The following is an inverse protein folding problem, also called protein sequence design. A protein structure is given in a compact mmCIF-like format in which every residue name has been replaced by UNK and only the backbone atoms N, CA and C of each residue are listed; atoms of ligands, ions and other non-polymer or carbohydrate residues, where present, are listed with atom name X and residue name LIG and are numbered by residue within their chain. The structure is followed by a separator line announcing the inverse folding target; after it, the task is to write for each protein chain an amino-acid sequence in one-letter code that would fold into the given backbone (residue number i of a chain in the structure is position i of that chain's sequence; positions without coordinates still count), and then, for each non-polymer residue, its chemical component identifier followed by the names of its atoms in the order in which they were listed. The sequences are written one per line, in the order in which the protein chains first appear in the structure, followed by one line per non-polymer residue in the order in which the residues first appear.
data_IF_991916509473
#
_entry.id   IF_991916509473
#
_cell.length_a   1.000
_cell.length_b   1.000
_cell.length_c   1.000
_cell.angle_alpha   90.00
_cell.angle_beta   90.00
_cell.angle_gamma   90.00
#
_symmetry.space_group_name_H-M   'P 1'
#
loop_
_entity.id
_entity.type
_entity.pdbx_description
1 polymer ?
#
# COMPACT_ATOMS: atom_id res chain seq x y z
N UNK A 1 -11.58 58.31 -81.56
CA UNK A 1 -10.42 57.53 -81.78
C UNK A 1 -10.44 56.72 -81.65
N UNK A 2 -10.29 55.62 -82.23
CA UNK A 2 -10.41 55.38 -83.62
C UNK A 2 -11.11 53.64 -83.65
N UNK A 3 -12.03 53.26 -84.16
CA UNK A 3 -13.07 51.97 -84.83
C UNK A 3 -11.98 50.83 -84.86
N UNK A 4 -12.71 50.35 -85.00
CA UNK A 4 -12.04 48.53 -85.04
C UNK A 4 -11.42 47.75 -86.33
N UNK A 5 -10.97 46.64 -85.93
CA UNK A 5 -10.97 45.92 -87.04
C UNK A 5 -11.96 44.43 -86.74
N UNK A 6 -13.00 44.99 -88.10
CA UNK A 6 -13.26 43.86 -88.46
C UNK A 6 -12.78 42.83 -89.00
N UNK A 7 -13.07 42.02 -89.07
CA UNK A 7 -13.87 40.51 -89.59
C UNK A 7 -13.96 39.52 -89.72
N UNK A 8 -14.45 38.23 -90.25
CA UNK A 8 -15.73 37.47 -89.84
C UNK A 8 -15.84 36.56 -89.18
N UNK A 9 -17.16 36.17 -88.38
CA UNK A 9 -17.81 35.20 -88.54
C UNK A 9 -17.87 33.92 -89.74
N UNK A 10 -17.96 32.71 -89.92
CA UNK A 10 -18.25 31.48 -90.91
C UNK A 10 -19.70 30.82 -89.47
N UNK A 11 -20.59 30.51 -90.37
CA UNK A 11 -21.62 29.77 -89.83
C UNK A 11 -21.27 28.69 -88.97
N UNK A 12 -22.85 28.66 -88.39
CA UNK A 12 -23.44 27.40 -87.21
C UNK A 12 -23.11 26.12 -87.89
N UNK A 13 -21.72 25.07 -88.29
CA UNK A 13 -22.11 23.74 -89.09
C UNK A 13 -21.98 23.44 -87.88
N UNK A 14 -23.56 22.27 -87.62
CA UNK A 14 -23.73 21.07 -87.35
C UNK A 14 -22.95 20.63 -86.59
N UNK A 15 -22.60 20.50 -85.29
CA UNK A 15 -22.10 19.67 -84.61
C UNK A 15 -22.73 18.55 -84.30
N UNK A 16 -22.85 17.54 -84.77
CA UNK A 16 -23.64 16.48 -84.72
C UNK A 16 -23.80 15.92 -83.48
N UNK A 17 -25.37 15.64 -83.33
CA UNK A 17 -25.03 15.01 -81.87
C UNK A 17 -24.78 13.56 -82.23
N UNK A 18 -23.39 13.45 -81.29
CA UNK A 18 -22.88 12.65 -81.41
C UNK A 18 -23.91 11.47 -80.35
N UNK A 19 -24.49 10.71 -81.02
CA UNK A 19 -25.49 9.44 -80.38
C UNK A 19 -24.36 8.97 -79.61
N UNK A 20 -24.32 9.24 -78.43
CA UNK A 20 -23.84 7.97 -76.99
C UNK A 20 -24.71 6.79 -77.12
N UNK A 21 -24.67 6.46 -78.44
CA UNK A 21 -24.38 4.86 -78.84
C UNK A 21 -24.23 3.98 -77.56
N UNK A 22 -23.99 4.72 -76.11
CA UNK A 22 -23.50 3.88 -75.03
C UNK A 22 -24.54 2.30 -75.58
N UNK A 23 -23.85 1.53 -75.96
CA UNK A 23 -24.13 0.14 -76.11
C UNK A 23 -24.58 -0.56 -74.71
N UNK A 24 -25.67 -0.27 -74.38
CA UNK A 24 -26.17 -1.30 -73.76
C UNK A 24 -25.72 -2.50 -73.62
N UNK A 25 -24.45 -2.52 -72.68
CA UNK A 25 -23.63 -3.84 -72.77
C UNK A 25 -24.76 -5.04 -71.56
N UNK A 26 -24.99 -5.92 -72.25
CA UNK A 26 -26.45 -6.89 -71.46
C UNK A 26 -26.18 -6.83 -69.94
N UNK A 27 -27.36 -6.26 -69.37
CA UNK A 27 -27.10 -6.09 -67.57
C UNK A 27 -27.40 -7.47 -67.81
N UNK A 28 -26.88 -8.24 -67.35
CA UNK A 28 -26.82 -9.87 -66.72
C UNK A 28 -26.95 -9.82 -65.06
N UNK A 29 -28.80 -9.92 -65.04
CA UNK A 29 -29.17 -10.24 -63.52
C UNK A 29 -28.58 -11.04 -63.09
N UNK A 30 -28.01 -12.34 -63.54
CA UNK A 30 -27.21 -13.10 -62.65
C UNK A 30 -26.33 -12.62 -61.71
N UNK A 31 -25.32 -12.24 -63.04
CA UNK A 31 -24.09 -11.55 -62.28
C UNK A 31 -24.51 -10.64 -61.29
N UNK A 32 -25.46 -9.44 -61.17
CA UNK A 32 -25.68 -8.31 -60.58
C UNK A 32 -25.95 -9.42 -59.34
N UNK A 33 -26.65 -10.26 -58.94
CA UNK A 33 -27.34 -11.03 -58.09
C UNK A 33 -26.18 -11.92 -57.13
N UNK A 34 -25.19 -11.77 -57.70
CA UNK A 34 -24.10 -13.22 -57.27
C UNK A 34 -23.16 -11.88 -56.71
N UNK A 35 -22.85 -10.79 -57.38
CA UNK A 35 -21.72 -9.84 -56.48
C UNK A 35 -22.60 -9.20 -55.55
N UNK A 36 -24.13 -8.92 -55.63
CA UNK A 36 -24.53 -8.62 -53.97
C UNK A 36 -24.50 -9.73 -53.49
N UNK A 37 -24.98 -11.04 -53.69
CA UNK A 37 -24.44 -12.09 -52.36
C UNK A 37 -23.38 -11.96 -52.03
N UNK A 38 -22.33 -12.23 -52.47
CA UNK A 38 -20.83 -12.23 -52.24
C UNK A 38 -20.67 -10.77 -51.07
N UNK A 39 -21.11 -9.52 -51.79
CA UNK A 39 -20.66 -8.66 -51.18
C UNK A 39 -21.30 -8.32 -49.82
N UNK A 40 -22.57 -8.92 -49.79
CA UNK A 40 -23.50 -8.88 -48.62
C UNK A 40 -22.88 -10.33 -47.45
N UNK A 41 -22.32 -11.36 -48.12
CA UNK A 41 -21.63 -12.70 -47.27
C UNK A 41 -20.65 -11.61 -46.39
N UNK A 42 -19.49 -11.02 -47.07
CA UNK A 42 -18.37 -10.56 -47.10
C UNK A 42 -18.51 -9.40 -45.64
N UNK A 43 -19.71 -8.54 -46.02
CA UNK A 43 -20.46 -7.66 -44.95
C UNK A 43 -21.19 -8.11 -43.83
N UNK A 44 -21.22 -9.46 -43.85
CA UNK A 44 -21.73 -10.29 -42.43
C UNK A 44 -20.83 -10.64 -42.29
N UNK A 45 -19.70 -11.48 -42.96
CA UNK A 45 -17.97 -11.91 -42.04
C UNK A 45 -17.44 -10.64 -41.88
N UNK A 46 -17.36 -9.43 -41.91
CA UNK A 46 -17.12 -8.33 -41.40
C UNK A 46 -17.26 -7.79 -40.10
N UNK A 47 -18.83 -7.99 -40.26
CA UNK A 47 -20.00 -7.35 -39.02
C UNK A 47 -19.64 -8.38 -38.00
N UNK A 48 -19.50 -9.85 -38.15
CA UNK A 48 -19.09 -10.79 -36.52
C UNK A 48 -17.85 -10.61 -36.34
N UNK A 49 -16.60 -10.30 -37.20
CA UNK A 49 -15.32 -10.18 -36.73
C UNK A 49 -15.21 -8.95 -35.90
N UNK A 50 -15.91 -7.49 -36.35
CA UNK A 50 -16.25 -6.50 -35.53
C UNK A 50 -16.67 -6.87 -34.02
N UNK A 51 -17.40 -7.51 -34.18
CA UNK A 51 -18.10 -7.83 -32.75
C UNK A 51 -17.32 -8.74 -32.26
N UNK A 52 -16.86 -9.84 -32.64
CA UNK A 52 -15.79 -10.60 -31.76
C UNK A 52 -14.71 -10.27 -31.31
N UNK A 53 -14.01 -8.80 -32.14
CA UNK A 53 -12.76 -7.99 -31.57
C UNK A 53 -13.30 -7.06 -30.49
N UNK A 54 -14.43 -5.83 -30.48
CA UNK A 54 -15.52 -5.38 -29.94
C UNK A 54 -15.17 -6.15 -28.21
N UNK A 55 -15.89 -7.42 -28.75
CA UNK A 55 -16.03 -8.34 -27.21
C UNK A 55 -14.71 -8.59 -26.52
N UNK A 56 -13.32 -8.95 -27.26
CA UNK A 56 -12.45 -8.97 -26.69
C UNK A 56 -11.79 -7.38 -26.45
N UNK A 57 -11.74 -6.76 -27.27
CA UNK A 57 -11.68 -5.58 -26.57
C UNK A 57 -12.15 -5.04 -25.50
N UNK A 58 -13.41 -5.33 -24.92
CA UNK A 58 -14.59 -4.65 -23.85
C UNK A 58 -13.73 -6.09 -22.66
N UNK A 59 -13.44 -7.44 -23.22
CA UNK A 59 -12.52 -7.96 -22.39
C UNK A 59 -11.27 -7.85 -21.54
N UNK A 60 -10.89 -7.30 -22.63
CA UNK A 60 -8.94 -6.65 -22.47
C UNK A 60 -9.71 -5.55 -21.14
N UNK A 61 -10.12 -4.28 -21.41
CA UNK A 61 -10.07 -3.09 -20.27
C UNK A 61 -10.92 -3.45 -19.41
N UNK A 62 -11.48 -4.67 -19.29
CA UNK A 62 -12.33 -5.03 -17.99
C UNK A 62 -10.67 -6.07 -17.13
N UNK A 63 -9.98 -6.80 -17.66
CA UNK A 63 -8.85 -7.08 -17.14
C UNK A 63 -7.88 -6.12 -16.97
N UNK A 64 -7.90 -5.05 -17.44
CA UNK A 64 -6.26 -3.68 -17.56
C UNK A 64 -7.17 -2.79 -16.42
N UNK A 65 -8.59 -3.05 -16.00
CA UNK A 65 -9.21 -2.26 -14.95
C UNK A 65 -8.78 -3.24 -13.51
N UNK A 66 -9.31 -4.42 -13.80
CA UNK A 66 -8.93 -5.28 -12.46
C UNK A 66 -7.72 -5.45 -11.93
N UNK A 67 -6.42 -5.64 -13.04
CA UNK A 67 -5.13 -5.97 -12.45
C UNK A 67 -4.72 -4.48 -12.20
N UNK A 68 -5.27 -3.24 -12.28
CA UNK A 68 -4.79 -1.85 -11.71
C UNK A 68 -5.17 -1.88 -10.65
N UNK A 69 -6.43 -2.13 -10.43
CA UNK A 69 -7.47 -2.21 -9.11
C UNK A 69 -6.27 -3.17 -8.22
N UNK A 70 -6.60 -4.21 -8.67
CA UNK A 70 -5.50 -5.72 -7.70
C UNK A 70 -4.24 -4.66 -7.50
N UNK A 71 -3.27 -3.89 -8.47
CA UNK A 71 -2.70 -3.53 -8.15
C UNK A 71 -2.00 -2.14 -7.13
N UNK A 72 -3.08 -1.59 -7.28
CA UNK A 72 -3.09 -0.42 -6.05
C UNK A 72 -3.69 -1.21 -5.05
N UNK A 73 -4.10 -2.23 -4.79
CA UNK A 73 -4.47 -2.96 -3.34
C UNK A 73 -2.90 -3.51 -2.76
N UNK A 74 -2.22 -4.14 -3.81
CA UNK A 74 -1.16 -4.92 -3.61
C UNK A 74 0.08 -3.77 -3.01
N UNK A 75 0.14 -2.10 -3.75
CA UNK A 75 0.62 -1.28 -3.55
C UNK A 75 0.87 -1.35 -2.22
N UNK A 76 -0.85 -0.36 -1.66
CA UNK A 76 -1.06 -0.30 -0.70
C UNK A 76 -1.06 -1.14 0.47
N UNK A 77 -1.15 -2.49 0.17
CA UNK A 77 -0.66 -3.55 1.09
C UNK A 77 0.87 -3.79 1.48
N UNK A 78 1.52 -3.42 0.48
CA UNK A 78 3.28 -3.53 0.59
C UNK A 78 3.62 -2.30 1.58
N UNK A 79 2.94 -1.21 1.22
CA UNK A 79 3.55 0.18 1.94
C UNK A 79 3.03 -0.12 3.18
N UNK A 80 1.80 -0.57 3.31
CA UNK A 80 1.24 -0.48 4.72
C UNK A 80 2.38 -1.82 5.74
N UNK A 81 2.61 -2.67 4.94
CA UNK A 81 3.37 -3.85 5.56
C UNK A 81 4.99 -3.70 5.66
N UNK A 82 5.51 -2.25 4.59
CA UNK A 82 6.73 -2.10 4.71
C UNK A 82 6.69 -0.73 6.05
N UNK A 83 5.63 -0.25 5.86
CA UNK A 83 5.79 0.85 7.37
C UNK A 83 5.70 0.10 8.71
N UNK A 84 5.01 -0.88 8.82
CA UNK A 84 5.18 -1.70 10.04
C UNK A 84 6.54 -2.42 10.09
N UNK A 85 7.23 -2.82 9.17
CA UNK A 85 8.46 -3.24 9.47
C UNK A 85 9.25 -2.64 9.63
N UNK A 86 9.42 -0.93 9.08
CA UNK A 86 10.15 -0.03 9.47
C UNK A 86 10.03 0.30 10.79
N UNK A 87 8.82 0.55 11.47
CA UNK A 87 8.43 0.73 12.83
C UNK A 87 8.90 0.20 13.62
N UNK A 88 8.84 -1.52 13.41
CA UNK A 88 9.52 -2.34 14.36
C UNK A 88 10.90 -2.98 14.56
N UNK A 89 11.70 -2.58 12.89
CA UNK A 89 12.84 -2.36 13.48
C UNK A 89 13.11 -1.32 14.06
N UNK A 90 12.82 -0.05 13.90
CA UNK A 90 13.42 0.98 14.86
C UNK A 90 12.57 0.54 15.73
N UNK A 91 11.81 0.21 16.41
CA UNK A 91 11.93 -0.05 18.05
C UNK A 91 12.24 -1.00 18.51
N UNK A 92 12.65 -1.72 17.83
CA UNK A 92 13.54 -2.89 18.05
C UNK A 92 15.15 -2.23 18.50
N UNK A 93 15.83 -1.57 17.23
CA UNK A 93 16.71 -0.66 17.68
C UNK A 93 16.95 -0.08 18.53
N UNK A 94 15.78 0.65 19.06
CA UNK A 94 15.75 1.77 20.30
C UNK A 94 15.85 0.79 21.76
N UNK A 95 15.66 -0.57 21.68
CA UNK A 95 14.94 -1.64 22.68
C UNK A 95 16.36 -1.92 22.90
N UNK A 96 17.26 -2.33 21.83
CA UNK A 96 18.73 -2.67 21.70
C UNK A 96 19.79 -2.08 22.34
N UNK A 97 19.24 -0.74 22.45
CA UNK A 97 20.27 0.62 22.35
C UNK A 97 20.10 1.04 24.00
N UNK A 98 18.90 0.76 24.30
CA UNK A 98 18.28 1.14 25.87
C UNK A 98 18.74 -0.36 26.63
N UNK A 99 18.85 -1.28 26.24
CA UNK A 99 19.21 -2.79 27.23
C UNK A 99 21.10 -2.25 27.77
N UNK A 100 21.44 -2.25 26.39
CA UNK A 100 22.92 -2.12 26.12
C UNK A 100 23.40 -0.84 26.97
N UNK A 101 22.09 0.33 27.40
CA UNK A 101 23.03 1.45 27.76
C UNK A 101 22.01 1.33 29.62
N UNK A 102 21.34 -0.04 29.90
CA UNK A 102 20.70 -0.26 31.20
C UNK A 102 19.04 1.05 31.23
N UNK A 103 18.70 1.87 30.11
CA UNK A 103 17.85 2.10 30.24
C UNK A 103 16.40 0.84 30.48
N UNK A 104 15.26 1.57 31.14
CA UNK A 104 14.01 0.84 31.07
C UNK A 104 13.06 0.99 29.42
N UNK A 105 12.60 0.23 29.33
CA UNK A 105 11.52 -0.11 27.98
C UNK A 105 11.15 1.03 28.03
N UNK A 106 10.30 1.84 29.23
CA UNK A 106 9.55 3.01 29.12
C UNK A 106 10.86 4.32 28.63
N UNK A 107 11.97 4.22 28.77
CA UNK A 107 12.81 5.29 28.42
C UNK A 107 12.71 5.35 27.04
N UNK A 108 13.10 3.67 26.42
CA UNK A 108 13.53 3.39 25.35
C UNK A 108 12.57 3.89 24.48
N UNK A 109 11.23 4.37 24.51
CA UNK A 109 10.24 4.98 23.62
C UNK A 109 10.67 6.11 23.36
N UNK A 110 11.19 6.90 24.29
CA UNK A 110 11.70 8.39 24.31
C UNK A 110 12.89 8.89 23.75
N UNK A 111 13.73 7.90 23.66
CA UNK A 111 14.95 7.96 22.55
C UNK A 111 14.23 8.25 21.08
N UNK A 112 15.57 9.31 20.70
CA UNK A 112 15.20 10.28 19.44
C UNK A 112 16.53 9.80 18.64
N UNK A 113 16.37 8.97 17.40
CA UNK A 113 17.39 9.05 16.64
C UNK A 113 17.24 8.01 14.98
N UNK A 114 17.68 8.25 14.39
CA UNK A 114 17.40 7.67 13.14
C UNK A 114 18.99 6.11 12.73
N UNK A 115 19.73 6.40 13.34
CA UNK A 115 20.75 5.67 13.69
C UNK A 115 21.16 4.84 14.82
N UNK A 116 21.90 3.79 15.13
CA UNK A 116 22.45 3.24 15.97
C UNK A 116 23.34 4.59 16.91
N UNK A 117 24.10 5.77 15.98
CA UNK A 117 24.77 6.18 16.96
C UNK A 117 24.07 7.06 17.37
N UNK A 118 23.25 7.82 16.99
CA UNK A 118 22.16 8.76 17.29
C UNK A 118 21.13 8.42 18.79
N UNK A 119 20.96 7.56 18.62
CA UNK A 119 20.25 6.93 19.90
C UNK A 119 21.20 6.07 20.88
N UNK A 120 22.44 6.39 20.60
CA UNK A 120 23.16 5.57 21.69
C UNK A 120 24.28 7.00 22.82
N UNK A 121 24.01 8.05 21.55
CA UNK A 121 24.24 9.68 22.20
C UNK A 121 23.09 10.47 22.97
N UNK A 122 21.88 10.08 22.25
CA UNK A 122 20.46 10.24 23.08
C UNK A 122 20.61 9.53 24.42
N UNK A 123 20.82 8.40 24.47
CA UNK A 123 20.81 7.31 25.64
C UNK A 123 21.50 7.88 26.78
N UNK A 124 22.90 8.21 26.50
CA UNK A 124 23.81 8.66 27.20
C UNK A 124 23.42 10.05 27.49
N UNK A 125 22.86 10.92 27.08
CA UNK A 125 22.47 11.97 27.30
C UNK A 125 20.93 12.00 28.52
N UNK A 126 20.20 11.45 27.97
CA UNK A 126 19.08 10.79 28.70
C UNK A 126 19.12 9.99 30.11
N UNK A 127 20.40 9.48 30.11
CA UNK A 127 21.16 9.07 31.45
C UNK A 127 21.94 10.19 32.57
N UNK A 128 22.86 10.98 31.67
CA UNK A 128 23.13 12.14 32.40
C UNK A 128 21.88 13.23 32.90
N UNK A 129 20.93 13.33 32.22
CA UNK A 129 19.64 14.15 32.94
C UNK A 129 18.91 13.52 33.63
N UNK A 130 18.88 12.23 34.09
CA UNK A 130 17.97 11.03 35.13
C UNK A 130 19.35 11.41 36.18
N UNK A 131 20.54 10.70 35.80
CA UNK A 131 21.63 11.17 36.69
C UNK A 131 21.44 12.41 37.70
N UNK A 132 21.62 12.91 37.08
CA UNK A 132 21.42 14.51 38.23
C UNK A 132 20.19 14.98 38.57
N UNK A 133 19.17 14.42 37.45
CA UNK A 133 17.78 14.11 38.70
C UNK A 133 17.97 13.86 40.07
N UNK A 134 18.83 12.35 40.08
CA UNK A 134 19.04 11.50 40.56
C UNK A 134 20.60 11.34 41.84
N UNK A 135 21.11 12.57 41.63
CA UNK A 135 22.11 13.26 42.56
C UNK A 135 21.47 13.84 43.81
N UNK A 136 22.64 13.61 44.86
CA UNK A 136 21.88 13.56 46.11
C UNK A 136 21.06 15.05 46.24
N UNK A 137 20.21 14.73 46.84
CA UNK A 137 19.40 16.36 46.92
C UNK A 137 20.33 16.83 48.15
N UNK A 138 20.47 18.03 47.61
CA UNK A 138 21.12 19.08 48.49
C UNK A 138 20.63 19.21 49.68
N UNK A 139 20.26 18.16 50.98
CA UNK A 139 19.12 17.76 51.79
C UNK A 139 19.62 16.30 52.09
N UNK A 140 20.28 15.47 52.20
CA UNK A 140 20.48 14.10 52.59
C UNK A 140 20.91 14.07 53.78
N UNK A 141 21.01 15.79 54.45
CA UNK A 141 21.18 15.69 55.64
C UNK A 141 19.69 15.84 56.72
N UNK A 142 18.45 15.23 55.82
CA UNK A 142 17.25 15.01 56.73
C UNK A 142 17.66 14.45 57.95
N UNK A 143 17.44 14.82 59.29
CA UNK A 143 17.50 13.88 60.45
C UNK A 143 16.73 12.82 60.34
N UNK A 144 16.71 11.86 60.39
CA UNK A 144 15.74 10.41 60.11
C UNK A 144 14.81 10.67 61.52
N UNK A 145 13.93 11.08 61.18
CA UNK A 145 12.33 11.09 61.92
C UNK A 145 13.03 9.55 62.79
N UNK A 146 12.56 9.49 64.15
CA UNK A 146 13.13 8.31 65.22
C UNK A 146 11.82 7.57 64.71
N UNK A 147 11.90 6.31 64.52
CA UNK A 147 11.33 5.42 63.93
C UNK A 147 10.45 4.99 65.84
N UNK A 148 9.72 5.52 66.17
CA UNK A 148 9.02 5.36 67.36
C UNK A 148 8.66 3.31 67.09
N UNK A 149 9.48 2.88 67.72
CA UNK A 149 9.21 1.46 68.15
C UNK A 149 7.98 1.45 69.19
N UNK A 150 7.03 1.33 68.43
CA UNK A 150 5.92 0.75 68.99
C UNK A 150 5.82 -0.36 69.65
N UNK A 151 6.32 -0.93 70.45
CA UNK A 151 5.98 -1.97 71.67
C UNK A 151 4.80 -2.32 71.07
N UNK A 152 4.72 -3.91 70.73
CA UNK A 152 3.45 -4.06 70.17
C UNK A 152 2.93 -4.63 71.47
N UNK A 153 1.63 -3.95 72.20
CA UNK A 153 0.88 -4.05 73.00
C UNK A 153 -0.23 -4.81 72.78
N UNK A 154 0.23 -6.09 72.74
CA UNK A 154 -1.00 -7.56 72.48
C UNK A 154 -1.12 -8.13 71.26
N UNK A 155 0.49 -9.35 71.12
CA UNK A 155 0.45 -10.17 70.72
C UNK A 155 1.27 -11.03 71.38
N UNK A 156 0.69 -12.20 71.96
CA UNK A 156 1.69 -13.11 72.68
C UNK A 156 2.60 -13.78 71.64
N UNK A 157 3.61 -13.98 72.36
CA UNK A 157 4.95 -15.28 72.00
C UNK A 157 4.65 -15.54 69.97
N UNK A 158 4.75 -15.03 69.29
CA UNK A 158 4.80 -15.82 67.87
C UNK A 158 6.33 -16.44 67.79
N UNK A 159 5.87 -18.00 67.99
CA UNK A 159 7.51 -18.89 67.45
C UNK A 159 7.49 -18.12 66.47
N UNK A 160 8.66 -18.76 65.99
CA UNK A 160 9.05 -18.74 64.67
C UNK A 160 8.02 -19.86 63.91
N UNK A 161 8.00 -19.86 62.70
CA UNK A 161 6.89 -20.82 62.20
C UNK A 161 7.85 -21.19 61.57
N UNK A 162 7.71 -22.76 62.49
CA UNK A 162 8.48 -23.95 62.14
C UNK A 162 8.06 -24.28 60.73
N UNK A 163 8.75 -24.34 60.03
CA UNK A 163 8.44 -25.46 58.27
C UNK A 163 7.58 -26.53 58.75
N UNK A 164 6.53 -26.61 58.29
CA UNK A 164 6.03 -27.72 58.62
C UNK A 164 6.22 -28.56 57.87
N UNK A 165 7.14 -29.56 57.71
CA UNK A 165 7.86 -30.45 56.54
C UNK A 165 7.36 -31.75 57.28
N UNK A 166 6.32 -31.90 55.81
CA UNK A 166 4.84 -33.31 55.99
C UNK A 166 6.29 -34.44 56.76
N UNK A 167 7.45 -34.77 56.08
CA UNK A 167 8.39 -35.98 57.02
C UNK A 167 8.60 -35.82 58.41
N UNK A 168 8.50 -34.45 59.16
CA UNK A 168 8.53 -34.44 60.41
C UNK A 168 7.52 -34.54 61.39
N UNK A 169 6.25 -34.76 61.01
CA UNK A 169 4.94 -34.33 61.33
C UNK A 169 4.41 -36.04 61.32
N UNK A 170 4.65 -36.90 60.14
CA UNK A 170 4.83 -38.44 60.05
C UNK A 170 5.67 -39.26 61.22
N UNK A 171 6.61 -38.40 61.29
CA UNK A 171 7.45 -39.02 62.56
C UNK A 171 6.80 -39.15 64.05
N UNK A 172 6.38 -38.18 63.98
CA UNK A 172 5.23 -37.92 65.65
C UNK A 172 4.25 -38.59 65.52
N UNK A 173 3.75 -39.18 64.93
CA UNK A 173 2.19 -40.48 65.13
C UNK A 173 2.96 -41.67 65.18
N UNK A 174 2.60 -42.16 66.68
CA UNK A 174 2.26 -43.52 66.62
C UNK A 174 2.08 -44.61 65.98
N UNK A 175 2.60 -45.40 65.33
CA UNK A 175 2.12 -46.58 64.01
C UNK A 175 1.40 -47.28 65.22
N UNK A 176 0.59 -47.78 65.42
CA UNK A 176 -0.39 -48.65 66.30
C UNK A 176 -0.67 -49.59 65.17
#
# INVERSE_FOLDING_TARGET
MSEPINDPAPDPETNAVDSDDQSLEDWDPERAREKIRRANSEARSLRLRLKELEEKAAKYDELQDAQKTEQQRLQEAREAAERRASEAEQRLMRLEVALAKGLTPAQAKRLVGTTREELEADADALLEEIGAMTGPLPGDTVPRRPREALRPGGRGETDPPEERDPRRLAARVPRR
#
